data_IF_845013858981
#
_entry.id   IF_845013858981
#
_cell.length_a   1.000
_cell.length_b   1.000
_cell.length_c   1.000
_cell.angle_alpha   90.00
_cell.angle_beta   90.00
_cell.angle_gamma   90.00
#
_symmetry.space_group_name_H-M   'P 1'
#
loop_
_entity.id
_entity.type
_entity.pdbx_description
1 polymer ?
#
# COMPACT_ATOMS: atom_id res chain seq x y z
N UNK A 1 96.04 -15.50 -8.02
CA UNK A 1 94.79 -15.98 -8.96
C UNK A 1 94.40 -17.30 -8.67
N UNK A 2 94.60 -18.29 -7.85
CA UNK A 2 93.90 -19.48 -7.47
C UNK A 2 92.88 -19.26 -6.51
N UNK A 3 92.94 -18.63 -5.46
CA UNK A 3 92.45 -17.73 -4.42
C UNK A 3 90.89 -17.24 -5.02
N UNK A 4 91.38 -16.43 -5.74
CA UNK A 4 89.96 -15.67 -6.34
C UNK A 4 88.77 -16.58 -6.92
N UNK A 5 89.87 -17.75 -7.72
CA UNK A 5 88.85 -18.22 -8.31
C UNK A 5 87.47 -19.14 -7.60
N UNK A 6 88.13 -20.07 -6.71
CA UNK A 6 87.67 -20.54 -5.58
C UNK A 6 86.51 -19.53 -4.48
N UNK A 7 87.10 -18.49 -4.15
CA UNK A 7 85.59 -17.17 -3.84
C UNK A 7 84.22 -17.47 -4.72
N UNK A 8 85.30 -17.00 -5.91
CA UNK A 8 83.65 -16.87 -7.24
C UNK A 8 83.06 -18.13 -6.91
N UNK A 9 83.71 -19.51 -7.11
CA UNK A 9 82.39 -20.56 -7.04
C UNK A 9 82.14 -20.55 -6.15
N UNK A 10 82.87 -20.62 -4.78
CA UNK A 10 81.48 -20.53 -3.34
C UNK A 10 80.50 -19.80 -3.23
N UNK A 11 80.50 -18.43 -3.96
CA UNK A 11 79.81 -17.54 -4.22
C UNK A 11 78.42 -17.36 -4.73
N UNK A 12 78.82 -18.51 -5.86
CA UNK A 12 78.15 -19.03 -6.70
C UNK A 12 77.29 -20.30 -6.61
N UNK A 13 77.78 -20.98 -5.69
CA UNK A 13 76.72 -21.96 -5.03
C UNK A 13 76.54 -21.50 -4.48
N UNK A 14 76.42 -20.42 -3.29
CA UNK A 14 75.59 -19.81 -2.26
C UNK A 14 74.39 -19.35 -2.85
N UNK A 15 74.72 -18.53 -3.97
CA UNK A 15 73.52 -17.57 -4.96
C UNK A 15 72.88 -18.72 -5.07
N UNK A 16 73.23 -20.26 -5.94
CA UNK A 16 72.42 -21.26 -6.82
C UNK A 16 71.27 -21.79 -5.23
N UNK A 17 72.32 -22.27 -4.46
CA UNK A 17 71.14 -22.49 -3.20
C UNK A 17 70.16 -21.86 -2.62
N UNK A 18 70.55 -20.36 -2.48
CA UNK A 18 69.48 -19.18 -2.24
C UNK A 18 68.26 -19.00 -3.19
N UNK A 19 68.43 -19.58 -4.88
CA UNK A 19 67.82 -18.98 -5.28
C UNK A 19 66.80 -20.60 -5.67
N UNK A 20 67.43 -21.51 -5.68
CA UNK A 20 66.87 -22.71 -5.15
C UNK A 20 65.93 -22.88 -4.30
N UNK A 21 65.97 -22.14 -2.85
CA UNK A 21 65.43 -22.58 -1.67
C UNK A 21 63.95 -20.67 -2.14
N UNK A 22 64.11 -19.99 -2.88
CA UNK A 22 62.73 -19.29 -3.22
C UNK A 22 62.25 -19.46 -4.37
N UNK A 23 62.67 -20.25 -5.01
CA UNK A 23 61.74 -20.83 -6.72
C UNK A 23 60.36 -21.68 -5.72
N UNK A 24 60.44 -22.85 -5.09
CA UNK A 24 59.37 -23.36 -4.59
C UNK A 24 58.35 -22.13 -3.64
N UNK A 25 58.86 -21.28 -2.74
CA UNK A 25 58.27 -20.43 -2.38
C UNK A 25 57.38 -19.73 -3.39
N UNK A 26 57.72 -19.25 -4.50
CA UNK A 26 57.33 -18.40 -5.35
C UNK A 26 56.27 -18.34 -5.99
N UNK A 27 56.85 -19.95 -6.36
CA UNK A 27 55.68 -20.77 -7.18
C UNK A 27 54.04 -21.08 -6.34
N UNK A 28 54.42 -21.86 -4.74
CA UNK A 28 53.64 -21.21 -3.76
C UNK A 28 52.61 -19.89 -3.90
N UNK A 29 53.60 -18.66 -3.77
CA UNK A 29 52.82 -17.71 -3.95
C UNK A 29 51.65 -17.28 -5.04
N UNK A 30 52.63 -17.91 -5.87
CA UNK A 30 51.97 -17.23 -7.55
C UNK A 30 50.40 -18.22 -7.28
N UNK A 31 50.47 -19.85 -6.55
CA UNK A 31 49.17 -20.50 -6.51
C UNK A 31 48.27 -19.90 -5.84
N UNK A 32 48.51 -19.49 -4.56
CA UNK A 32 47.84 -18.82 -3.68
C UNK A 32 47.13 -17.50 -4.53
N UNK A 33 48.23 -16.77 -4.89
CA UNK A 33 46.83 -15.54 -5.84
C UNK A 33 46.51 -16.09 -7.05
N UNK A 34 46.80 -16.77 -7.69
CA UNK A 34 45.12 -17.18 -8.71
C UNK A 34 44.32 -18.17 -7.92
N UNK A 35 44.34 -18.70 -6.97
CA UNK A 35 43.03 -19.28 -6.26
C UNK A 35 42.61 -18.17 -5.95
N UNK A 36 43.06 -16.46 -5.20
CA UNK A 36 42.45 -15.45 -4.58
C UNK A 36 41.99 -14.89 -5.68
N UNK A 37 42.28 -14.80 -7.17
CA UNK A 37 41.86 -14.20 -8.39
C UNK A 37 40.84 -14.70 -8.54
N UNK A 38 40.95 -16.53 -8.87
CA UNK A 38 39.27 -17.03 -9.04
C UNK A 38 38.42 -17.12 -7.88
N UNK A 39 38.48 -16.59 -6.31
CA UNK A 39 37.69 -16.53 -5.83
C UNK A 39 37.09 -15.41 -5.77
N UNK A 40 37.55 -14.44 -6.14
CA UNK A 40 36.99 -12.48 -6.63
C UNK A 40 36.47 -12.10 -7.64
N UNK A 41 36.78 -13.03 -9.19
CA UNK A 41 36.23 -13.18 -9.99
C UNK A 41 34.73 -13.65 -9.68
N UNK A 42 34.50 -14.75 -8.71
CA UNK A 42 33.46 -15.77 -8.74
C UNK A 42 32.64 -14.26 -7.77
N UNK A 43 33.38 -14.11 -6.73
CA UNK A 43 32.57 -13.30 -6.25
C UNK A 43 31.86 -11.53 -7.06
N UNK A 44 32.98 -11.48 -7.84
CA UNK A 44 32.56 -10.45 -8.76
C UNK A 44 31.04 -10.13 -9.51
N UNK A 45 31.36 -12.06 -10.10
CA UNK A 45 30.07 -12.29 -10.89
C UNK A 45 28.82 -12.44 -10.18
N UNK A 46 28.90 -12.55 -8.97
CA UNK A 46 27.59 -12.80 -8.07
C UNK A 46 27.06 -11.10 -7.54
N UNK A 47 28.05 -10.40 -7.92
CA UNK A 47 27.29 -8.88 -7.13
C UNK A 47 27.26 -8.29 -8.38
N UNK A 48 27.36 -8.69 -9.84
CA UNK A 48 27.12 -8.48 -10.96
C UNK A 48 25.55 -9.16 -11.09
N UNK A 49 25.24 -10.61 -10.89
CA UNK A 49 23.96 -10.84 -10.99
C UNK A 49 22.76 -10.35 -10.27
N UNK A 50 23.23 -9.99 -9.03
CA UNK A 50 22.47 -9.18 -8.04
C UNK A 50 22.40 -7.90 -8.48
N UNK A 51 23.23 -7.01 -8.96
CA UNK A 51 22.66 -5.88 -9.08
C UNK A 51 22.11 -5.86 -10.41
N UNK A 52 21.93 -7.08 -11.53
CA UNK A 52 21.29 -6.76 -12.85
C UNK A 52 19.90 -7.32 -12.37
N UNK A 53 19.37 -8.29 -11.17
CA UNK A 53 18.50 -8.52 -10.53
C UNK A 53 18.01 -7.03 -9.72
N UNK A 54 18.45 -6.34 -9.13
CA UNK A 54 18.00 -5.17 -8.57
C UNK A 54 17.61 -4.29 -9.62
N UNK A 55 18.63 -4.11 -10.19
CA UNK A 55 17.80 -2.94 -11.24
C UNK A 55 16.69 -3.43 -12.08
N UNK A 56 16.45 -4.07 -12.66
CA UNK A 56 15.34 -5.11 -12.98
C UNK A 56 13.96 -5.01 -11.95
N UNK A 57 14.24 -4.99 -10.92
CA UNK A 57 13.36 -5.12 -9.47
C UNK A 57 12.73 -3.35 -9.50
N UNK A 58 13.97 -3.04 -10.05
CA UNK A 58 13.93 -1.04 -9.37
C UNK A 58 12.94 -0.31 -10.82
N UNK A 59 13.26 -1.11 -11.63
CA UNK A 59 12.34 -0.78 -12.97
C UNK A 59 11.27 -1.29 -13.44
N UNK A 60 10.83 -2.11 -12.42
CA UNK A 60 9.20 -2.57 -12.35
C UNK A 60 8.87 -1.83 -11.58
N UNK A 61 9.43 -1.28 -10.49
CA UNK A 61 9.01 -0.41 -9.17
C UNK A 61 9.04 1.20 -9.63
N UNK A 62 9.46 1.28 -10.35
CA UNK A 62 8.95 2.73 -11.38
C UNK A 62 8.28 2.79 -12.58
N UNK A 63 7.92 2.00 -12.71
CA UNK A 63 6.61 1.51 -13.93
C UNK A 63 5.35 1.64 -12.76
N UNK A 64 5.22 0.47 -11.98
CA UNK A 64 4.49 0.60 -10.51
C UNK A 64 3.68 1.80 -10.26
N UNK A 65 4.99 3.08 -10.00
CA UNK A 65 4.83 3.85 -9.28
C UNK A 65 3.93 5.16 -10.35
N UNK A 66 4.56 5.12 -11.71
CA UNK A 66 4.21 5.73 -12.58
C UNK A 66 3.07 5.00 -13.37
N UNK A 67 2.00 4.26 -12.77
CA UNK A 67 1.01 3.51 -13.38
C UNK A 67 -0.25 4.42 -12.53
N UNK A 68 0.53 3.76 -11.03
CA UNK A 68 -0.36 4.37 -9.92
C UNK A 68 -0.63 5.52 -9.99
N UNK A 69 0.29 6.86 -10.22
CA UNK A 69 0.68 8.13 -10.06
C UNK A 69 -0.67 8.33 -11.38
N UNK A 70 -0.91 7.68 -12.71
CA UNK A 70 -2.04 8.10 -13.57
C UNK A 70 -3.30 7.43 -13.05
N UNK A 71 -3.34 6.57 -12.72
CA UNK A 71 -4.44 5.77 -12.03
C UNK A 71 -4.94 7.06 -10.90
N UNK A 72 -4.39 7.66 -9.97
CA UNK A 72 -4.81 8.97 -8.88
C UNK A 72 -5.29 9.92 -9.52
N UNK A 73 -4.48 10.64 -10.73
CA UNK A 73 -5.20 11.70 -11.56
C UNK A 73 -6.55 11.14 -12.17
N UNK A 74 -6.83 10.10 -12.99
CA UNK A 74 -7.44 10.03 -13.43
C UNK A 74 -8.94 9.57 -12.22
N UNK A 75 -8.61 8.96 -11.28
CA UNK A 75 -9.92 9.22 -10.07
C UNK A 75 -9.80 10.58 -9.30
N UNK A 76 -9.18 10.99 -9.43
CA UNK A 76 -9.12 12.96 -8.92
C UNK A 76 -9.88 13.55 -9.88
N UNK A 77 -10.13 13.44 -11.36
CA UNK A 77 -10.77 13.74 -11.99
C UNK A 77 -12.52 13.52 -11.86
N UNK A 78 -12.20 12.05 -12.09
CA UNK A 78 -13.59 11.22 -11.80
C UNK A 78 -14.60 11.86 -10.62
N UNK A 79 -13.27 12.07 -9.58
CA UNK A 79 -14.38 12.32 -8.54
C UNK A 79 -14.85 13.81 -8.56
N UNK A 80 -13.93 14.74 -9.09
CA UNK A 80 -14.21 16.21 -9.20
C UNK A 80 -15.55 16.31 -9.92
N UNK A 81 -15.47 15.53 -11.37
CA UNK A 81 -17.35 15.76 -12.01
C UNK A 81 -18.25 15.20 -11.31
N UNK A 82 -18.08 13.80 -10.12
CA UNK A 82 -18.69 13.02 -9.56
C UNK A 82 -19.77 13.91 -8.26
N UNK A 83 -18.97 15.05 -7.98
CA UNK A 83 -19.09 16.05 -6.45
C UNK A 83 -19.79 17.30 -7.57
N UNK A 84 -19.22 17.25 -8.50
CA UNK A 84 -20.05 18.54 -9.38
C UNK A 84 -21.59 18.24 -9.91
N UNK A 85 -21.75 16.76 -9.95
CA UNK A 85 -23.00 15.93 -10.47
C UNK A 85 -24.24 16.06 -9.15
N UNK A 86 -23.52 15.51 -7.79
CA UNK A 86 -23.99 15.01 -6.96
C UNK A 86 -23.91 16.28 -5.92
N UNK A 87 -23.40 17.25 -5.78
CA UNK A 87 -23.29 18.42 -4.74
C UNK A 87 -24.72 19.20 -4.93
N UNK A 88 -25.25 19.19 -5.98
CA UNK A 88 -26.26 20.20 -6.02
C UNK A 88 -27.16 20.08 -4.98
N UNK A 89 -27.45 21.09 -4.13
CA UNK A 89 -28.76 21.21 -2.67
C UNK A 89 -30.16 20.66 -2.95
N UNK A 90 -30.13 18.98 -2.87
CA UNK A 90 -31.61 18.67 -3.16
C UNK A 90 -32.71 19.76 -2.40
N UNK A 91 -33.21 20.37 -2.70
CA UNK A 91 -34.17 20.69 -1.64
C UNK A 91 -35.24 19.89 -1.36
N UNK A 92 -34.82 19.65 -0.01
CA UNK A 92 -35.84 18.43 0.68
C UNK A 92 -37.35 18.81 0.66
N UNK A 93 -38.04 18.10 -0.24
CA UNK A 93 -39.69 17.91 -0.80
C UNK A 93 -39.64 17.34 0.70
N UNK A 94 -40.84 18.34 1.40
CA UNK A 94 -41.45 17.52 2.92
C UNK A 94 -42.35 16.73 2.50
N UNK A 95 -42.30 15.36 2.30
CA UNK A 95 -43.67 14.66 2.18
C UNK A 95 -43.80 14.34 4.24
N UNK A 96 -45.41 14.59 3.60
CA UNK A 96 -46.27 14.66 4.26
C UNK A 96 -47.08 13.14 4.80
N UNK A 97 -46.28 12.49 6.26
CA UNK A 97 -46.53 11.14 6.40
C UNK A 97 -48.31 11.12 6.57
N UNK A 98 -49.01 10.77 6.70
CA UNK A 98 -50.11 10.43 7.02
C UNK A 98 -50.07 9.48 8.27
N UNK A 99 -50.92 9.49 9.21
CA UNK A 99 -50.37 8.57 10.23
C UNK A 99 -51.36 7.32 10.15
N UNK A 100 -50.59 6.18 10.15
CA UNK A 100 -51.74 5.38 10.93
C UNK A 100 -50.72 3.95 12.34
N UNK A 101 -51.55 4.27 12.68
CA UNK A 101 -51.70 3.67 14.53
C UNK A 101 -51.55 2.26 14.45
N UNK A 102 -50.46 1.30 14.50
CA UNK A 102 -51.39 -0.06 15.82
C UNK A 102 -49.54 -1.10 15.65
N UNK A 103 -49.55 -1.38 17.14
CA UNK A 103 -49.08 -2.97 17.41
C UNK A 103 -47.89 -3.27 17.83
N UNK A 104 -47.43 -2.53 19.35
CA UNK A 104 -45.96 -3.15 19.73
C UNK A 104 -45.55 -4.35 20.06
N UNK A 105 -44.32 -4.58 20.25
CA UNK A 105 -43.54 -5.71 20.86
C UNK A 105 -42.07 -4.87 21.40
N UNK A 106 -42.16 -5.20 23.02
CA UNK A 106 -40.86 -4.84 23.57
C UNK A 106 -39.88 -5.53 23.08
N UNK A 107 -38.93 -4.11 23.01
CA UNK A 107 -37.27 -5.09 22.75
C UNK A 107 -36.16 -4.29 23.86
N UNK A 108 -35.59 -5.23 24.28
CA UNK A 108 -34.94 -4.82 26.01
C UNK A 108 -33.91 -3.52 25.58
N UNK A 109 -34.17 -2.92 26.45
CA UNK A 109 -33.28 -1.66 27.26
C UNK A 109 -32.09 -2.02 27.38
N UNK A 110 -31.29 -1.24 26.63
CA UNK A 110 -29.41 -1.48 26.66
C UNK A 110 -29.07 -0.13 27.24
N UNK A 111 -28.98 -0.17 28.55
CA UNK A 111 -28.28 1.19 29.18
C UNK A 111 -27.46 1.89 28.57
N UNK A 112 -27.59 3.21 28.08
CA UNK A 112 -26.97 4.22 27.39
C UNK A 112 -26.40 5.15 28.67
N UNK A 113 -24.96 4.78 28.67
CA UNK A 113 -23.41 5.60 29.52
C UNK A 113 -23.64 7.22 28.71
N UNK A 114 -24.34 8.01 29.48
CA UNK A 114 -24.15 9.23 28.74
C UNK A 114 -22.71 9.96 29.31
N UNK A 115 -22.34 10.45 28.34
CA UNK A 115 -20.73 11.29 28.18
C UNK A 115 -20.70 11.10 26.92
N UNK A 116 -20.84 13.16 26.48
CA UNK A 116 -20.48 13.80 25.44
C UNK A 116 -21.36 14.64 24.43
N UNK A 117 -21.65 15.90 24.85
CA UNK A 117 -22.56 16.43 23.75
C UNK A 117 -22.05 16.80 22.74
N UNK A 118 -20.38 16.36 22.47
CA UNK A 118 -20.56 16.69 20.99
C UNK A 118 -20.37 15.38 20.22
N UNK A 119 -20.64 14.05 20.24
CA UNK A 119 -20.80 12.60 19.48
C UNK A 119 -21.27 12.84 18.39
N UNK A 120 -22.15 13.44 18.25
CA UNK A 120 -22.82 13.28 17.26
C UNK A 120 -23.07 14.46 15.64
N UNK A 121 -22.15 15.30 15.95
CA UNK A 121 -21.85 16.31 15.41
C UNK A 121 -20.51 16.62 14.60
N UNK A 122 -19.41 15.84 14.80
CA UNK A 122 -18.35 15.39 14.10
C UNK A 122 -18.15 14.60 13.25
N UNK A 123 -17.10 13.70 12.32
CA UNK A 123 -16.95 12.54 12.30
C UNK A 123 -16.77 11.85 13.02
N UNK A 124 -17.28 10.40 13.25
CA UNK A 124 -16.27 9.73 14.32
C UNK A 124 -16.46 8.16 13.10
N UNK A 125 -15.50 7.50 12.30
CA UNK A 125 -15.56 6.89 11.61
C UNK A 125 -15.46 5.36 12.60
N UNK A 126 -16.55 4.20 11.82
CA UNK A 126 -16.01 2.43 12.37
C UNK A 126 -15.54 2.07 11.03
N UNK A 127 -14.66 0.66 11.39
CA UNK A 127 -13.79 0.26 10.67
C UNK A 127 -14.76 -0.52 9.71
N UNK A 128 -14.29 -0.53 8.71
CA UNK A 128 -14.29 -0.59 7.30
C UNK A 128 -14.51 -2.26 7.30
N UNK A 129 -14.20 -3.25 7.79
CA UNK A 129 -14.65 -4.31 8.46
C UNK A 129 -14.58 -5.45 9.34
N UNK A 130 -15.65 -5.41 9.98
CA UNK A 130 -16.64 -5.36 10.97
C UNK A 130 -15.83 -6.08 11.68
N UNK A 131 -15.74 -7.67 10.74
CA UNK A 131 -14.88 -8.76 11.38
C UNK A 131 -13.42 -8.69 11.58
N UNK A 132 -12.59 -7.64 11.32
CA UNK A 132 -11.49 -7.17 11.33
C UNK A 132 -10.93 -5.78 11.75
N UNK A 133 -10.19 -5.95 13.02
CA UNK A 133 -10.25 -4.45 13.34
C UNK A 133 -8.71 -3.99 13.20
N UNK A 134 -8.47 -5.02 13.03
CA UNK A 134 -6.34 -4.83 12.74
C UNK A 134 -6.11 -4.28 11.80
N UNK A 135 -5.17 -3.45 11.80
CA UNK A 135 -4.41 -2.23 10.41
C UNK A 135 -3.26 -3.64 10.55
N UNK A 136 -3.38 -3.99 9.17
CA UNK A 136 -1.99 -5.37 9.10
C UNK A 136 -1.02 -4.45 8.03
N UNK A 137 -1.42 -2.99 7.58
CA UNK A 137 -0.57 -2.39 6.71
C UNK A 137 -0.99 -1.05 7.00
N UNK A 138 0.14 -0.51 7.84
CA UNK A 138 -0.41 1.14 8.13
C UNK A 138 -0.33 2.54 7.09
N UNK A 139 -0.99 3.56 7.11
CA UNK A 139 -0.47 4.92 6.59
C UNK A 139 0.57 4.92 6.07
N UNK A 140 1.41 4.77 5.03
CA UNK A 140 2.87 5.32 5.02
C UNK A 140 3.82 3.54 5.21
N UNK A 141 2.86 3.13 4.79
CA UNK A 141 4.04 1.60 5.08
C UNK A 141 4.43 1.21 4.37
N UNK A 142 4.41 1.69 3.26
CA UNK A 142 5.11 1.99 2.35
C UNK A 142 5.10 2.46 1.05
N UNK A 143 6.27 2.92 0.29
CA UNK A 143 6.28 4.01 -0.59
C UNK A 143 4.71 3.95 -1.16
N UNK A 144 4.09 5.09 -1.35
CA UNK A 144 2.76 4.92 -1.94
C UNK A 144 1.62 4.85 -1.49
N UNK A 145 1.79 3.95 -0.54
CA UNK A 145 0.90 3.75 0.46
C UNK A 145 -0.24 4.52 0.96
N UNK A 146 -1.33 4.87 0.61
CA UNK A 146 -2.58 5.72 1.03
C UNK A 146 -3.44 5.81 1.85
N UNK A 147 -3.59 4.90 2.61
CA UNK A 147 -4.35 4.32 3.32
C UNK A 147 -4.18 3.52 4.29
N UNK A 148 -4.85 2.81 4.97
CA UNK A 148 -4.49 1.25 6.07
C UNK A 148 -5.24 0.15 5.30
N UNK A 149 -4.79 -1.14 5.56
CA UNK A 149 -4.81 -2.34 4.81
C UNK A 149 -5.34 -3.15 6.13
N UNK A 150 -6.36 -4.29 5.63
CA UNK A 150 -7.48 -4.62 6.40
C UNK A 150 -7.19 -6.12 5.81
N UNK A 151 -6.29 -7.12 6.39
CA UNK A 151 -5.93 -8.40 5.52
C UNK A 151 -7.21 -9.45 6.03
N UNK A 152 -7.82 -9.48 5.48
CA UNK A 152 -9.88 -10.53 5.64
C UNK A 152 -9.69 -11.25 4.76
N UNK A 153 -10.01 -12.79 4.54
CA UNK A 153 -10.79 -13.45 3.69
C UNK A 153 -11.51 -12.96 2.38
N UNK A 154 -11.23 -13.29 0.99
CA UNK A 154 -11.93 -12.57 0.03
C UNK A 154 -13.71 -13.08 0.47
N UNK A 155 -14.29 -11.77 0.11
CA UNK A 155 -15.74 -12.19 0.33
C UNK A 155 -16.45 -11.63 1.68
N UNK A 156 -15.40 -11.07 2.66
CA UNK A 156 -15.55 -10.57 3.81
C UNK A 156 -16.21 -9.44 3.63
N UNK A 157 -17.47 -8.95 4.11
CA UNK A 157 -18.71 -7.60 4.80
C UNK A 157 -17.09 -6.59 4.71
N UNK A 158 -17.96 -5.65 3.44
CA UNK A 158 -16.98 -4.31 3.62
C UNK A 158 -18.11 -3.11 4.11
N UNK A 159 -18.09 -2.04 5.34
CA UNK A 159 -19.36 -1.46 5.25
C UNK A 159 -18.76 0.39 5.19
N UNK A 160 -19.89 0.92 4.93
CA UNK A 160 -19.51 2.45 5.07
C UNK A 160 -19.11 2.76 6.64
N UNK A 161 -17.60 3.13 6.29
CA UNK A 161 -17.58 3.86 7.70
C UNK A 161 -18.15 4.98 8.50
N UNK A 162 -19.00 5.28 8.35
CA UNK A 162 -20.18 6.78 8.12
C UNK A 162 -20.63 7.31 7.49
N UNK A 163 -22.42 7.48 7.61
CA UNK A 163 -23.14 7.59 6.57
C UNK A 163 -22.79 9.06 5.63
N UNK A 164 -22.92 8.90 4.37
CA UNK A 164 -23.17 9.37 3.45
C UNK A 164 -23.23 9.09 2.07
N UNK A 165 -23.03 10.15 1.06
CA UNK A 165 -22.86 9.50 -0.58
C UNK A 165 -22.05 8.76 -1.23
N UNK A 166 -22.34 8.12 -1.87
CA UNK A 166 -21.33 7.12 -2.70
C UNK A 166 -21.52 8.20 -3.70
N UNK A 167 -19.56 8.71 -4.03
CA UNK A 167 -19.66 9.64 -5.31
C UNK A 167 -18.73 8.66 -6.73
N UNK A 168 -18.75 7.93 -6.23
CA UNK A 168 -17.89 6.75 -7.24
C UNK A 168 -18.06 5.60 -6.63
N UNK A 169 -18.38 4.85 -7.40
CA UNK A 169 -19.01 3.13 -7.61
C UNK A 169 -17.91 2.47 -8.79
N UNK A 170 -16.69 1.79 -9.25
CA UNK A 170 -16.39 1.88 -10.44
C UNK A 170 -15.02 0.84 -10.19
N UNK A 171 -14.34 0.30 -11.22
CA UNK A 171 -13.38 -0.43 -11.47
C UNK A 171 -12.36 0.22 -12.49
N UNK A 172 -10.99 0.06 -12.61
CA UNK A 172 -9.68 0.63 -12.85
C UNK A 172 -9.13 -0.57 -13.43
N UNK A 173 -9.10 -0.56 -15.11
CA UNK A 173 -8.67 -1.20 -16.02
C UNK A 173 -7.37 -0.39 -16.29
N UNK A 174 -6.44 -1.49 -16.88
CA UNK A 174 -5.00 -1.06 -17.92
C UNK A 174 -5.79 -1.25 -19.36
N UNK A 175 -4.89 -1.17 -20.06
CA UNK A 175 -5.23 -1.60 -21.59
C UNK A 175 -5.23 -2.54 -22.32
N UNK A 176 -5.12 -3.58 -21.33
CA UNK A 176 -5.51 -5.21 -21.75
C UNK A 176 -6.28 -5.48 -20.66
N UNK A 177 -7.68 -5.17 -20.44
CA UNK A 177 -8.71 -4.88 -19.66
C UNK A 177 -8.28 -5.69 -18.23
N UNK A 178 -6.78 -6.07 -17.49
CA UNK A 178 -6.63 -6.41 -16.32
C UNK A 178 -7.33 -5.27 -15.07
N UNK A 179 -7.36 -5.68 -14.04
CA UNK A 179 -7.80 -5.07 -12.97
C UNK A 179 -6.51 -4.22 -12.70
N UNK A 180 -6.30 -2.83 -12.84
CA UNK A 180 -4.87 -2.20 -12.07
C UNK A 180 -5.59 -1.23 -10.48
N UNK A 181 -4.27 -0.76 -10.14
CA UNK A 181 -4.16 0.17 -8.57
C UNK A 181 -5.13 -0.47 -7.88
N UNK A 182 -6.38 0.57 -7.63
CA UNK A 182 -7.45 -0.39 -6.48
C UNK A 182 -8.45 -1.03 -6.94
N UNK A 183 -8.42 -1.43 -8.53
CA UNK A 183 -9.47 -2.81 -8.92
C UNK A 183 -10.36 -2.02 -8.78
N UNK A 184 -11.33 -3.06 -7.91
CA UNK A 184 -12.83 -2.49 -7.58
C UNK A 184 -12.89 -1.39 -6.27
N UNK A 185 -13.19 -0.23 -6.81
CA UNK A 185 -13.49 0.29 -5.45
C UNK A 185 -14.60 1.37 -5.30
N UNK A 186 -14.99 1.88 -4.04
CA UNK A 186 -15.83 2.76 -4.00
C UNK A 186 -15.64 4.00 -3.24
N UNK A 187 -15.66 5.18 -3.25
CA UNK A 187 -15.85 6.40 -2.62
C UNK A 187 -17.07 7.23 -2.18
N UNK A 188 -17.24 7.91 -0.61
CA UNK A 188 -18.26 7.79 -0.44
C UNK A 188 -17.67 9.28 0.42
N UNK A 189 -18.43 10.15 -0.09
CA UNK A 189 -18.15 12.20 0.49
C UNK A 189 -19.17 11.67 1.96
N UNK A 190 -18.57 12.05 2.99
CA UNK A 190 -19.91 12.04 4.17
C UNK A 190 -20.37 13.04 4.65
N UNK A 191 -21.81 12.74 5.36
CA UNK A 191 -22.80 13.82 6.12
C UNK A 191 -21.50 14.64 7.04
N UNK A 192 -21.13 13.75 7.61
CA UNK A 192 -20.23 14.49 8.89
C UNK A 192 -19.03 15.22 8.19
N UNK A 193 -18.41 16.29 8.90
CA UNK A 193 -17.27 17.08 8.59
C UNK A 193 -16.65 17.12 10.14
N UNK A 194 -15.32 17.32 9.96
CA UNK A 194 -14.27 17.52 10.66
C UNK A 194 -14.88 18.46 12.00
N UNK A 195 -13.76 18.61 12.92
CA UNK A 195 -14.01 19.41 13.42
C UNK A 195 -13.88 20.86 13.06
N UNK A 196 -13.68 20.70 12.25
CA UNK A 196 -12.81 22.52 11.47
C UNK A 196 -14.07 22.86 10.52
N UNK A 197 -15.15 21.75 10.30
CA UNK A 197 -16.07 21.91 9.17
C UNK A 197 -15.40 21.45 7.50
N UNK A 198 -14.64 20.39 7.74
CA UNK A 198 -14.04 19.94 5.93
C UNK A 198 -14.16 19.19 5.69
N UNK A 199 -14.83 18.69 4.40
CA UNK A 199 -15.66 17.48 4.48
C UNK A 199 -14.64 16.38 4.41
N UNK A 200 -14.99 15.00 4.87
CA UNK A 200 -14.53 13.84 4.75
C UNK A 200 -14.81 12.68 3.63
N UNK A 201 -14.32 12.19 3.36
CA UNK A 201 -14.14 11.09 1.74
C UNK A 201 -13.35 9.75 2.79
N UNK A 202 -14.00 8.63 2.43
CA UNK A 202 -13.37 7.41 2.49
C UNK A 202 -13.85 6.42 1.82
N UNK A 203 -12.36 6.17 0.95
CA UNK A 203 -12.58 5.07 -0.29
C UNK A 203 -12.15 3.75 0.17
N UNK A 204 -12.69 2.72 -0.26
CA UNK A 204 -12.43 1.26 -0.13
C UNK A 204 -12.40 0.44 -1.57
N UNK A 205 -10.89 -0.42 -1.05
CA UNK A 205 -10.61 -0.63 -2.69
C UNK A 205 -10.47 -2.18 -2.75
N UNK A 206 -9.54 -2.61 -3.74
CA UNK A 206 -9.56 -4.31 -3.84
C UNK A 206 -10.79 -5.27 -3.83
N UNK A 207 -12.05 -4.42 -4.20
CA UNK A 207 -13.17 -5.10 -3.59
C UNK A 207 -13.47 -6.69 -4.54
N UNK A 208 -14.13 -7.76 -4.14
CA UNK A 208 -14.35 -8.33 -5.44
C UNK A 208 -16.10 -8.72 -5.78
N UNK A 209 -16.53 -7.31 -5.26
CA UNK A 209 -17.53 -6.86 -5.59
C UNK A 209 -18.32 -5.84 -4.93
N UNK A 210 -19.06 -4.75 -6.00
CA UNK A 210 -19.57 -3.74 -4.81
C UNK A 210 -20.91 -3.81 -5.13
N UNK A 211 -21.83 -3.30 -4.21
CA UNK A 211 -22.39 -3.72 -3.74
C UNK A 211 -24.36 -2.15 -3.80
N UNK A 212 -23.75 -1.00 -3.85
CA UNK A 212 -23.67 0.21 -3.88
C UNK A 212 -23.66 0.90 -5.36
N UNK A 213 -24.16 1.96 -5.81
CA UNK A 213 -23.90 2.66 -7.24
C UNK A 213 -23.78 4.21 -6.85
N UNK A 214 -23.27 4.40 -7.60
CA UNK A 214 -22.91 6.44 -7.50
C UNK A 214 -24.28 7.24 -7.18
N UNK A 215 -24.26 8.15 -6.41
CA UNK A 215 -25.58 8.96 -5.98
C UNK A 215 -25.88 7.79 -4.87
N UNK A 216 -25.86 6.55 -4.47
CA UNK A 216 -26.79 6.26 -3.47
C UNK A 216 -26.09 6.83 -2.10
N UNK A 217 -27.30 7.39 -1.33
CA UNK A 217 -27.10 7.66 -0.03
C UNK A 217 -27.35 6.22 0.92
N UNK A 218 -25.64 6.15 2.00
CA UNK A 218 -25.76 5.08 2.35
C UNK A 218 -25.41 5.03 3.95
N UNK A 219 -25.83 4.39 4.94
CA UNK A 219 -26.01 4.87 6.22
C UNK A 219 -24.44 4.20 6.89
N UNK A 220 -24.29 4.92 7.60
CA UNK A 220 -23.10 3.90 8.86
C UNK A 220 -23.16 2.79 9.37
N UNK A 221 -22.22 2.00 8.73
CA UNK A 221 -22.63 0.09 8.97
C UNK A 221 -23.26 -0.06 7.84
N UNK A 222 -23.74 0.09 6.92
CA UNK A 222 -24.36 -0.35 5.76
C UNK A 222 -23.85 -1.14 4.72
N UNK A 223 -23.73 -2.64 4.18
CA UNK A 223 -22.51 -3.36 3.38
C UNK A 223 -22.89 -2.50 2.19
N UNK A 224 -21.76 -2.13 1.49
CA UNK A 224 -21.50 -1.03 0.55
C UNK A 224 -20.48 -2.56 -0.75
N UNK A 225 -19.78 -3.05 0.18
CA UNK A 225 -19.09 -4.43 -0.65
C UNK A 225 -18.62 -5.26 -0.29
N UNK A 226 -17.91 -6.87 -0.90
CA UNK A 226 -17.04 -7.27 -0.36
C UNK A 226 -15.90 -7.39 -0.83
N UNK A 227 -15.09 -7.66 0.23
CA UNK A 227 -13.33 -7.66 0.25
C UNK A 227 -13.05 -8.88 -0.83
N UNK A 228 -11.78 -8.36 -1.30
CA UNK A 228 -11.07 -8.97 -2.46
C UNK A 228 -9.87 -8.68 -2.64
N UNK A 229 -9.26 -8.85 -3.82
CA UNK A 229 -7.62 -8.61 -4.47
C UNK A 229 -7.76 -8.17 -5.68
N UNK A 230 -8.59 -7.55 -6.37
CA UNK A 230 -8.69 -6.44 -7.44
C UNK A 230 -7.45 -5.98 -7.67
N UNK A 231 -7.23 -5.54 -9.03
CA UNK A 231 -5.82 -4.65 -8.63
C UNK A 231 -4.71 -4.87 -8.17
N UNK A 232 -4.05 -3.63 -8.09
CA UNK A 232 -2.54 -4.18 -7.71
C UNK A 232 -2.50 -4.30 -5.72
N UNK A 233 -2.98 -5.74 -6.01
CA UNK A 233 -3.00 -6.29 -4.72
C UNK A 233 -2.37 -7.49 -4.50
N UNK A 234 -1.25 -8.05 -3.68
CA UNK A 234 -0.90 -8.84 -3.24
C UNK A 234 -1.08 -10.72 -2.17
N UNK A 235 -2.93 -9.74 -2.02
CA UNK A 235 -3.51 -10.95 -1.39
C UNK A 235 -4.82 -9.83 -0.69
N UNK A 236 -6.09 -11.33 -0.13
CA UNK A 236 -6.87 -10.87 0.17
C UNK A 236 -6.98 -9.53 1.18
N UNK A 237 -7.36 -8.35 0.91
CA UNK A 237 -7.53 -7.33 2.21
C UNK A 237 -8.62 -6.39 1.51
N UNK A 238 -8.61 -5.24 2.86
CA UNK A 238 -9.41 -4.24 2.31
C UNK A 238 -8.38 -3.15 2.74
N UNK A 239 -8.38 -2.22 1.20
CA UNK A 239 -7.50 -0.74 1.64
C UNK A 239 -8.70 0.10 1.65
N UNK A 240 -8.21 0.81 2.93
CA UNK A 240 -9.31 2.06 3.11
C UNK A 240 -8.13 2.99 3.48
N UNK A 241 -8.91 4.56 2.96
CA UNK A 241 -8.43 5.43 3.00
C UNK A 241 -9.67 6.83 3.60
N UNK A 242 -8.81 7.54 4.06
CA UNK A 242 -9.74 8.73 4.90
C UNK A 242 -8.89 10.22 4.45
N UNK A 243 -9.74 10.71 3.35
CA UNK A 243 -8.82 11.91 2.90
C UNK A 243 -9.70 13.42 3.32
N UNK A 244 -9.35 14.42 3.34
CA UNK A 244 -9.87 15.73 4.06
C UNK A 244 -8.90 17.09 3.90
N UNK A 245 -9.53 18.05 3.41
CA UNK A 245 -10.36 18.43 3.22
C UNK A 245 -11.47 17.96 1.77
N UNK A 246 -10.39 17.40 0.92
CA UNK A 246 -10.72 17.27 -0.29
C UNK A 246 -10.77 15.60 -0.83
N UNK A 247 -11.27 15.28 -2.10
CA UNK A 247 -11.15 13.91 -2.48
C UNK A 247 -10.12 13.56 -2.87
N UNK A 248 -9.18 14.44 -3.27
CA UNK A 248 -7.88 14.39 -3.95
C UNK A 248 -6.53 13.35 -3.08
N UNK A 249 -6.14 12.76 -4.04
CA UNK A 249 -4.97 11.89 -3.47
C UNK A 249 -3.94 12.21 -2.17
N UNK A 250 -3.34 14.09 -2.75
CA UNK A 250 -2.81 14.59 -1.74
C UNK A 250 -3.71 14.79 -0.15
N UNK A 251 -4.99 14.60 -0.19
CA UNK A 251 -5.62 14.73 0.80
C UNK A 251 -5.44 13.44 2.32
N UNK A 252 -4.80 12.33 1.82
CA UNK A 252 -4.64 11.44 2.04
C UNK A 252 -4.40 11.46 3.53
N UNK A 253 -5.08 11.16 4.49
CA UNK A 253 -4.31 11.10 5.93
C UNK A 253 -4.51 9.79 6.56
N UNK A 254 -3.96 9.71 7.77
CA UNK A 254 -4.08 8.43 8.42
C UNK A 254 -4.64 8.17 8.95
N UNK A 255 -5.64 6.79 8.54
CA UNK A 255 -7.27 6.63 8.79
C UNK A 255 -6.91 5.71 10.07
N UNK A 256 -5.70 5.85 10.87
CA UNK A 256 -6.31 5.24 12.76
C UNK A 256 -6.36 6.54 13.23
N UNK A 257 -6.42 7.87 13.03
CA UNK A 257 -6.73 9.08 13.70
C UNK A 257 -8.35 8.90 13.31
N UNK A 258 -8.74 8.36 12.35
CA UNK A 258 -10.33 8.58 12.77
C UNK A 258 -11.11 7.25 13.18
N UNK A 259 -10.57 6.10 13.49
CA UNK A 259 -10.80 4.99 14.02
C UNK A 259 -11.11 4.85 15.23
N UNK A 260 -11.88 4.25 16.00
CA UNK A 260 -11.69 3.48 17.32
C UNK A 260 -10.77 3.02 18.04
#
# INVERSE_FOLDING_TARGET
RQTGLEANQLELSETQKALEEKVPELEEKQKSLADKKAELDKERNQANTLLASLNKQTGNYTEYLEDNKKAMEQIDAAIADAEKKYDTPTTTKKETTTKNNSGGTTAPTATATKNNQNEGKYISLTYPVPSQTRITCGFHGYTGHSGADFSCPTGSKVVAAESGTVIISADLYDDNGNYRSYGRYIVIKHDKTTSSGAAVYTLYAHNSERLVSAGQHVEKGQQIAKSGSTGNSTGPHCHFEVRTPSSSYSDCKNPANYLP
#
